data_IF_711147079145
#
_entry.id   IF_711147079145
#
_cell.length_a   1.000
_cell.length_b   1.000
_cell.length_c   1.000
_cell.angle_alpha   90.00
_cell.angle_beta   90.00
_cell.angle_gamma   90.00
#
_symmetry.space_group_name_H-M   'P 1'
#
loop_
_entity.id
_entity.type
_entity.pdbx_description
1 polymer ?
#
# COMPACT_ATOMS: atom_id res chain seq x y z
N UNK A 1 5.16 -79.40 -19.34
CA UNK A 1 6.34 -79.18 -19.79
C UNK A 1 5.62 -77.43 -19.25
N UNK A 2 6.74 -76.54 -18.47
CA UNK A 2 6.39 -75.03 -18.09
C UNK A 2 6.79 -74.34 -19.14
N UNK A 3 5.98 -73.26 -19.32
CA UNK A 3 6.30 -72.26 -20.04
C UNK A 3 6.13 -70.96 -19.16
N UNK A 4 7.04 -70.20 -19.13
CA UNK A 4 7.95 -69.03 -18.56
C UNK A 4 7.42 -67.99 -17.85
N UNK A 5 7.25 -67.34 -16.92
CA UNK A 5 6.01 -66.53 -16.85
C UNK A 5 6.68 -65.12 -16.91
N UNK A 6 6.58 -64.03 -17.63
CA UNK A 6 6.36 -62.84 -18.24
C UNK A 6 6.12 -62.21 -16.89
N UNK A 7 7.09 -61.63 -16.07
CA UNK A 7 7.07 -60.48 -15.40
C UNK A 7 6.60 -59.04 -15.97
N UNK A 8 5.17 -58.72 -15.82
CA UNK A 8 5.09 -57.22 -16.85
C UNK A 8 5.27 -55.71 -15.78
N UNK A 9 6.38 -55.48 -15.26
CA UNK A 9 6.64 -54.45 -14.54
C UNK A 9 6.10 -53.71 -15.12
N UNK A 10 4.85 -52.16 -14.20
CA UNK A 10 4.24 -51.63 -15.11
C UNK A 10 4.69 -50.40 -13.94
N UNK A 11 5.77 -49.93 -14.81
CA UNK A 11 6.42 -48.79 -14.02
C UNK A 11 5.07 -47.34 -13.99
N UNK A 12 4.53 -47.18 -13.29
CA UNK A 12 3.42 -46.13 -12.98
C UNK A 12 4.05 -45.00 -12.36
N UNK A 13 4.47 -43.90 -13.79
CA UNK A 13 5.55 -42.90 -13.67
C UNK A 13 4.39 -41.91 -13.06
N UNK A 14 4.28 -41.65 -11.68
CA UNK A 14 3.46 -40.40 -11.38
C UNK A 14 3.88 -39.14 -11.56
N UNK A 15 3.35 -38.60 -12.57
CA UNK A 15 3.61 -37.12 -13.36
C UNK A 15 2.73 -36.27 -12.59
N UNK A 16 3.50 -35.91 -10.93
CA UNK A 16 3.15 -34.64 -9.98
C UNK A 16 2.84 -33.39 -10.98
N UNK A 17 1.52 -32.91 -11.41
CA UNK A 17 1.29 -31.77 -12.06
C UNK A 17 1.45 -30.60 -11.08
N UNK A 18 2.55 -29.85 -10.34
CA UNK A 18 1.81 -28.92 -9.94
C UNK A 18 1.03 -28.10 -10.62
N UNK A 19 0.12 -27.99 -10.78
CA UNK A 19 -1.01 -26.72 -11.12
C UNK A 19 -0.93 -25.91 -10.15
N UNK A 20 -0.54 -25.07 -10.03
CA UNK A 20 -0.29 -23.86 -9.28
C UNK A 20 -1.31 -23.18 -9.24
N UNK A 21 -2.49 -23.76 -8.86
CA UNK A 21 -3.54 -22.78 -9.61
C UNK A 21 -3.82 -21.31 -9.13
N UNK A 22 -2.87 -20.15 -9.66
CA UNK A 22 -2.74 -18.88 -9.20
C UNK A 22 -4.91 -18.63 -9.08
N UNK A 23 -5.04 -18.49 -7.94
CA UNK A 23 -6.26 -18.04 -7.51
C UNK A 23 -6.14 -16.39 -8.92
N UNK A 24 -6.85 -16.07 -10.02
CA UNK A 24 -7.39 -14.99 -10.18
C UNK A 24 -7.07 -13.73 -9.09
N UNK A 25 -6.51 -13.03 -8.47
CA UNK A 25 -6.95 -11.90 -7.52
C UNK A 25 -8.27 -11.44 -7.90
N UNK A 26 -9.02 -11.10 -6.95
CA UNK A 26 -10.47 -10.43 -7.57
C UNK A 26 -9.99 -8.95 -8.15
N UNK A 27 -10.75 -8.84 -9.26
CA UNK A 27 -10.40 -7.64 -9.78
C UNK A 27 -11.16 -6.85 -8.70
N UNK A 28 -10.11 -5.65 -8.83
CA UNK A 28 -10.93 -4.57 -7.05
C UNK A 28 -12.34 -3.56 -8.02
N UNK A 29 -13.40 -4.13 -7.72
CA UNK A 29 -15.21 -3.79 -8.10
C UNK A 29 -14.81 -2.46 -8.45
N UNK A 30 -14.50 -1.27 -7.68
CA UNK A 30 -14.44 -0.26 -7.52
C UNK A 30 -13.26 0.52 -7.33
N UNK A 31 -12.31 0.73 -8.23
CA UNK A 31 -11.06 1.39 -8.08
C UNK A 31 -10.94 2.75 -9.16
N UNK A 32 -10.44 3.91 -8.53
CA UNK A 32 -10.61 5.12 -9.51
C UNK A 32 -11.59 5.49 -9.98
N UNK A 33 -12.00 6.25 -10.44
CA UNK A 33 -13.01 7.46 -10.69
C UNK A 33 -14.35 6.68 -10.54
N UNK A 34 -14.61 5.45 -10.23
CA UNK A 34 -15.88 4.32 -9.72
C UNK A 34 -15.92 4.31 -8.12
N UNK A 35 -14.88 4.86 -7.52
CA UNK A 35 -15.12 5.00 -6.06
C UNK A 35 -15.52 6.17 -4.90
N UNK A 36 -15.29 7.01 -6.29
CA UNK A 36 -15.69 8.56 -5.96
C UNK A 36 -17.11 8.42 -5.00
N UNK A 37 -17.02 9.88 -4.51
CA UNK A 37 -18.26 9.97 -3.43
C UNK A 37 -19.25 11.02 -4.34
N UNK A 38 -20.33 10.53 -4.38
CA UNK A 38 -21.77 10.70 -5.23
C UNK A 38 -21.61 12.57 -5.09
N UNK A 39 -21.86 13.41 -6.25
CA UNK A 39 -22.25 14.88 -6.22
C UNK A 39 -23.69 15.02 -5.80
N UNK A 40 -24.18 15.88 -5.48
CA UNK A 40 -25.50 16.40 -5.20
C UNK A 40 -25.57 17.70 -6.43
N UNK A 41 -26.03 17.15 -7.35
CA UNK A 41 -26.59 18.74 -8.44
C UNK A 41 -27.60 19.77 -7.99
N UNK A 42 -27.08 20.84 -8.51
CA UNK A 42 -28.03 21.46 -8.25
C UNK A 42 -27.65 22.34 -6.54
N UNK A 43 -26.56 21.92 -5.51
CA UNK A 43 -25.50 22.14 -4.77
C UNK A 43 -24.10 22.57 -4.92
N UNK A 44 -24.20 23.34 -3.67
CA UNK A 44 -22.44 23.26 -3.54
C UNK A 44 -21.88 22.11 -3.02
N UNK A 45 -20.99 21.60 -3.48
CA UNK A 45 -21.03 20.26 -3.23
C UNK A 45 -18.96 20.84 -1.90
N UNK A 46 -19.28 20.23 -1.08
CA UNK A 46 -17.77 20.38 -0.64
C UNK A 46 -17.06 19.44 -0.36
N UNK A 47 -15.69 19.28 -0.21
CA UNK A 47 -14.92 18.11 -0.78
C UNK A 47 -14.26 18.23 0.71
N UNK A 48 -14.35 17.36 1.53
CA UNK A 48 -13.74 17.12 2.58
C UNK A 48 -12.54 16.31 2.38
N UNK A 49 -11.08 16.49 2.53
CA UNK A 49 -9.75 15.91 2.34
C UNK A 49 -9.03 15.39 2.98
N UNK A 50 -9.13 14.72 4.06
CA UNK A 50 -8.39 14.38 5.08
C UNK A 50 -7.49 13.87 4.89
N UNK A 51 -6.06 14.87 5.47
CA UNK A 51 -4.82 14.08 5.15
C UNK A 51 -3.88 14.50 5.90
N UNK A 52 -2.51 14.13 6.34
CA UNK A 52 -1.50 14.25 6.59
C UNK A 52 0.05 14.92 6.12
N UNK A 53 0.56 15.69 6.44
CA UNK A 53 1.99 16.42 6.06
C UNK A 53 2.78 15.94 6.58
N UNK A 54 3.47 14.63 6.24
CA UNK A 54 4.43 14.04 6.95
C UNK A 54 5.95 14.25 6.46
N UNK A 55 6.70 15.45 6.62
CA UNK A 55 7.84 15.96 5.97
C UNK A 55 9.06 14.83 6.50
N UNK A 56 9.95 14.10 5.62
CA UNK A 56 10.88 13.42 5.54
C UNK A 56 12.43 14.06 5.85
N UNK A 57 12.31 14.48 6.88
CA UNK A 57 13.21 15.53 7.63
C UNK A 57 12.95 17.03 7.60
N UNK A 58 12.74 17.44 8.68
CA UNK A 58 12.81 18.56 8.80
C UNK A 58 13.65 19.34 10.12
N UNK A 59 12.70 19.71 11.24
CA UNK A 59 13.07 19.91 12.47
C UNK A 59 13.52 18.73 13.26
N UNK A 60 13.00 17.48 12.93
CA UNK A 60 13.34 16.02 12.89
C UNK A 60 14.24 15.35 12.08
N UNK A 61 15.00 14.37 12.39
CA UNK A 61 15.60 13.34 11.62
C UNK A 61 13.89 12.39 11.11
N UNK A 62 13.87 11.94 10.04
CA UNK A 62 12.94 10.81 9.77
C UNK A 62 12.83 9.69 10.55
N UNK A 63 13.79 9.35 11.13
CA UNK A 63 13.15 8.25 12.06
C UNK A 63 12.80 8.76 13.26
N UNK A 64 13.48 9.90 14.16
CA UNK A 64 12.50 10.82 14.87
C UNK A 64 11.63 10.68 14.29
N UNK A 65 10.72 11.49 13.69
CA UNK A 65 9.56 11.57 12.70
C UNK A 65 8.69 10.39 13.21
N UNK A 66 9.63 9.09 12.71
CA UNK A 66 8.55 7.97 12.50
C UNK A 66 8.43 7.17 13.84
N UNK A 67 9.21 7.40 14.95
CA UNK A 67 9.03 6.31 15.89
C UNK A 67 8.60 7.57 16.92
N UNK A 68 8.47 9.25 16.91
CA UNK A 68 7.64 10.23 17.68
C UNK A 68 8.62 10.38 18.87
N UNK A 69 10.04 10.30 18.42
CA UNK A 69 11.18 10.30 19.67
C UNK A 69 11.21 11.56 19.31
N UNK A 70 11.84 12.83 20.44
CA UNK A 70 11.96 14.50 20.14
C UNK A 70 11.56 15.07 20.10
N UNK A 71 10.29 15.20 20.90
CA UNK A 71 8.83 15.61 21.22
C UNK A 71 9.42 17.03 21.70
N UNK A 72 10.28 16.96 22.42
CA UNK A 72 11.03 19.09 23.03
C UNK A 72 10.63 19.60 21.14
N UNK A 73 11.44 19.15 20.33
CA UNK A 73 11.12 19.87 18.66
C UNK A 73 10.22 20.07 18.28
N UNK A 74 9.28 18.74 17.99
CA UNK A 74 8.07 18.91 17.83
C UNK A 74 7.11 17.54 17.97
N UNK A 75 5.99 17.28 18.55
CA UNK A 75 5.27 16.48 18.87
C UNK A 75 4.42 15.80 17.64
N UNK A 76 5.70 14.86 16.53
CA UNK A 76 4.57 14.14 15.88
C UNK A 76 5.35 12.86 16.00
N UNK A 77 5.13 11.91 15.39
CA UNK A 77 4.94 10.16 15.29
C UNK A 77 4.50 9.39 14.14
N UNK A 78 5.09 9.08 13.44
CA UNK A 78 4.72 8.75 11.97
C UNK A 78 3.84 7.37 11.79
N UNK A 79 4.23 6.17 12.53
CA UNK A 79 4.08 5.08 12.97
C UNK A 79 2.51 5.31 13.65
N UNK A 80 2.60 6.22 14.07
CA UNK A 80 0.77 6.15 14.86
C UNK A 80 -0.14 6.63 14.20
N UNK A 81 0.29 7.60 13.14
CA UNK A 81 -0.94 8.07 12.76
C UNK A 81 -1.05 7.23 11.50
N UNK A 82 -0.19 6.38 10.67
CA UNK A 82 -0.73 5.55 10.09
C UNK A 82 -1.65 4.13 10.52
N UNK A 83 -1.34 4.06 12.08
CA UNK A 83 -1.91 3.06 12.58
C UNK A 83 -3.21 3.16 12.90
N UNK A 84 -3.22 4.22 13.41
CA UNK A 84 -4.32 5.21 13.79
C UNK A 84 -5.28 5.40 12.41
N UNK A 85 -4.95 5.88 11.15
CA UNK A 85 -5.78 5.75 10.00
C UNK A 85 -5.96 4.64 9.32
N UNK A 86 -5.74 3.64 9.71
CA UNK A 86 -5.77 2.38 9.15
C UNK A 86 -7.27 1.74 10.27
N UNK A 87 -6.97 1.90 11.35
CA UNK A 87 -7.91 1.57 12.23
C UNK A 87 -9.53 2.44 12.49
N UNK A 88 -9.27 3.95 11.57
CA UNK A 88 -10.53 4.82 11.75
C UNK A 88 -11.29 4.39 10.27
N UNK A 89 -10.25 4.19 9.22
CA UNK A 89 -10.63 3.45 8.01
C UNK A 89 -11.69 2.75 8.26
N UNK A 90 -11.33 1.68 9.05
CA UNK A 90 -11.92 0.16 9.30
C UNK A 90 -13.16 0.66 9.48
N UNK A 91 -13.29 1.59 10.40
CA UNK A 91 -14.70 1.77 11.48
C UNK A 91 -15.71 2.21 10.85
N UNK A 92 -15.29 2.84 9.38
CA UNK A 92 -16.55 3.42 8.50
C UNK A 92 -16.47 3.21 7.15
N UNK A 93 -17.00 2.76 5.91
CA UNK A 93 -16.58 2.81 4.55
C UNK A 93 -16.84 4.21 3.69
N UNK A 94 -17.47 5.15 4.16
CA UNK A 94 -17.39 6.54 4.03
C UNK A 94 -16.13 7.14 4.24
N UNK A 95 -15.65 7.21 5.28
CA UNK A 95 -13.90 7.64 5.42
C UNK A 95 -13.03 7.69 4.21
N UNK A 96 -12.56 8.84 4.15
CA UNK A 96 -11.35 8.35 3.06
C UNK A 96 -10.35 9.36 3.65
N UNK A 97 -9.31 9.44 3.16
CA UNK A 97 -7.33 9.12 3.79
C UNK A 97 -6.67 9.41 2.61
N UNK A 98 -5.97 10.94 2.31
CA UNK A 98 -4.79 10.74 1.32
C UNK A 98 -3.36 10.70 2.04
N UNK A 99 -2.71 10.03 1.50
CA UNK A 99 -1.02 10.22 2.09
C UNK A 99 -0.52 10.17 0.73
N UNK A 100 0.99 11.01 0.89
CA UNK A 100 1.88 11.03 0.12
C UNK A 100 3.19 10.49 0.06
N UNK A 101 4.18 10.41 1.41
CA UNK A 101 5.14 9.79 1.81
C UNK A 101 5.39 8.70 1.70
N UNK A 102 5.69 8.17 0.76
CA UNK A 102 6.33 6.48 0.80
C UNK A 102 7.14 6.39 0.95
N UNK A 103 8.58 7.32 1.83
CA UNK A 103 9.02 6.70 2.73
C UNK A 103 9.14 6.34 3.77
N UNK A 104 7.63 7.03 4.60
CA UNK A 104 7.07 6.45 5.66
C UNK A 104 6.44 5.32 5.40
N UNK A 105 5.60 5.34 4.68
CA UNK A 105 4.87 4.04 4.29
C UNK A 105 5.05 2.87 4.23
N UNK A 106 6.24 2.70 3.31
CA UNK A 106 7.30 2.02 2.88
C UNK A 106 8.33 1.42 4.17
N UNK A 107 8.55 2.27 5.54
CA UNK A 107 9.00 1.54 6.49
C UNK A 107 7.91 1.47 8.05
N UNK A 108 6.83 1.27 7.43
CA UNK A 108 5.83 1.08 8.33
C UNK A 108 5.40 -0.36 7.01
N UNK A 109 5.34 0.09 6.32
CA UNK A 109 4.81 -1.63 5.56
C UNK A 109 5.48 -2.71 5.72
N UNK A 110 6.90 -2.17 5.53
CA UNK A 110 7.71 -3.86 6.13
C UNK A 110 7.63 -4.49 7.05
N UNK A 111 6.85 -3.29 8.60
CA UNK A 111 6.59 -3.63 9.91
C UNK A 111 5.76 -4.40 10.12
N UNK A 112 4.65 -4.34 8.63
CA UNK A 112 3.56 -5.11 9.13
C UNK A 112 3.12 -6.41 8.92
N UNK A 113 2.01 -6.84 9.83
CA UNK A 113 1.83 -8.55 9.58
C UNK A 113 0.86 -8.48 8.17
N UNK A 114 0.62 -9.95 7.97
CA UNK A 114 0.17 -9.76 6.89
C UNK A 114 -1.28 -9.59 7.06
N UNK A 115 -2.31 -9.49 8.40
CA UNK A 115 -3.48 -9.07 8.34
C UNK A 115 -3.40 -7.68 8.04
N UNK A 116 -2.38 -7.12 8.80
CA UNK A 116 -2.61 -5.59 8.57
C UNK A 116 -2.78 -5.27 7.02
N UNK A 117 -1.60 -5.94 6.51
CA UNK A 117 -1.22 -5.61 4.92
C UNK A 117 -1.96 -5.65 3.61
N UNK A 118 -3.36 -7.29 4.28
CA UNK A 118 -4.34 -7.45 3.92
C UNK A 118 -4.99 -6.51 3.73
N UNK A 119 -5.37 -5.83 5.29
CA UNK A 119 -6.52 -4.59 5.48
C UNK A 119 -6.56 -3.50 4.95
N UNK A 120 -5.03 -2.87 4.34
CA UNK A 120 -4.65 -1.80 3.88
C UNK A 120 -5.04 -2.05 2.54
N UNK A 121 -4.27 -3.08 1.76
CA UNK A 121 -4.81 -3.31 0.43
C UNK A 121 -6.56 -3.16 0.02
N UNK A 122 -7.12 -4.07 1.00
CA UNK A 122 -8.87 -4.37 1.20
C UNK A 122 -8.93 -2.28 0.83
N UNK A 123 -8.71 -1.48 2.12
CA UNK A 123 -8.80 -0.01 2.33
C UNK A 123 -8.49 1.14 0.33
N UNK A 124 -7.37 0.16 -0.14
CA UNK A 124 -6.84 1.22 -1.11
C UNK A 124 -7.54 0.62 -2.47
N UNK A 125 -7.90 -0.95 -2.16
CA UNK A 125 -8.94 -1.66 -3.36
C UNK A 125 -10.59 -0.93 -3.55
N UNK A 126 -10.84 -0.20 -2.35
CA UNK A 126 -12.22 0.13 -2.20
C UNK A 126 -12.01 1.69 -2.27
N UNK A 127 -10.65 2.60 -2.56
CA UNK A 127 -10.75 3.67 -2.60
C UNK A 127 -10.95 4.38 -1.19
N UNK A 128 -10.91 4.16 0.48
CA UNK A 128 -10.72 4.46 1.29
C UNK A 128 -9.38 5.21 1.54
N UNK A 129 -8.38 4.62 1.28
CA UNK A 129 -7.02 5.24 1.05
C UNK A 129 -6.34 5.29 -0.50
N UNK A 130 -5.93 6.46 0.15
CA UNK A 130 -5.57 6.86 -1.79
C UNK A 130 -3.91 7.16 -1.68
N UNK A 131 -3.33 6.88 -2.22
CA UNK A 131 -1.67 7.15 -2.66
C UNK A 131 -2.34 8.64 -3.73
N UNK A 132 -1.42 9.80 -3.26
CA UNK A 132 -1.38 10.88 -4.09
C UNK A 132 0.14 11.02 -3.92
N UNK A 133 0.51 11.70 -5.82
CA UNK A 133 1.92 12.01 -5.62
C UNK A 133 2.54 10.81 -6.01
N UNK A 134 2.70 9.45 -4.98
CA UNK A 134 3.50 8.44 -5.47
C UNK A 134 5.10 8.39 -4.93
N UNK A 135 5.23 9.51 -4.50
CA UNK A 135 7.27 9.79 -5.02
C UNK A 135 7.61 9.62 -3.44
N UNK A 136 8.80 9.19 -3.04
CA UNK A 136 9.53 8.84 -1.99
C UNK A 136 9.44 10.35 -0.80
N UNK A 137 9.35 11.06 -1.07
CA UNK A 137 9.07 12.76 -0.52
C UNK A 137 8.38 13.17 -1.18
N UNK A 138 7.75 14.16 -0.92
CA UNK A 138 7.56 15.56 -1.60
C UNK A 138 8.54 16.72 -1.62
N UNK A 139 9.31 16.64 -3.37
CA UNK A 139 10.21 16.74 -3.35
C UNK A 139 10.51 18.11 -3.48
N UNK A 140 11.38 19.28 -3.64
CA UNK A 140 11.61 20.42 -3.59
C UNK A 140 11.56 20.92 -5.04
N UNK A 141 10.97 22.11 -5.59
CA UNK A 141 11.17 22.35 -6.90
C UNK A 141 12.18 23.35 -7.43
N UNK A 142 12.64 24.20 -6.52
CA UNK A 142 13.41 25.23 -7.02
C UNK A 142 15.03 24.76 -6.75
N UNK A 143 15.40 24.02 -6.14
CA UNK A 143 17.09 23.29 -6.04
C UNK A 143 17.42 21.85 -6.51
N UNK A 144 16.12 20.87 -7.20
CA UNK A 144 16.17 19.98 -7.79
C UNK A 144 16.43 19.87 -9.05
N UNK A 145 17.12 18.86 -9.62
CA UNK A 145 17.56 18.20 -10.62
C UNK A 145 16.52 17.68 -11.45
N UNK A 146 15.73 17.39 -12.75
CA UNK A 146 15.04 16.55 -13.21
C UNK A 146 15.16 15.24 -12.74
N UNK A 147 16.72 14.75 -13.17
CA UNK A 147 16.97 13.21 -12.35
C UNK A 147 16.66 12.96 -11.37
N UNK A 148 16.91 13.14 -10.25
CA UNK A 148 16.57 12.98 -8.70
C UNK A 148 15.32 13.19 -8.34
N UNK A 149 14.48 13.77 -9.45
CA UNK A 149 12.96 14.06 -9.23
C UNK A 149 12.28 12.84 -9.63
N UNK A 150 12.82 12.43 -11.23
CA UNK A 150 12.04 11.44 -11.66
C UNK A 150 12.65 9.50 -10.34
N UNK A 151 13.81 9.72 -10.08
CA UNK A 151 14.38 8.97 -9.73
C UNK A 151 13.49 8.53 -8.21
N UNK A 152 13.66 9.58 -7.50
CA UNK A 152 12.48 9.38 -6.19
C UNK A 152 11.41 9.47 -6.44
N UNK A 153 10.68 9.45 -7.70
CA UNK A 153 9.25 9.60 -8.33
C UNK A 153 9.20 8.07 -8.44
N UNK A 154 10.13 7.59 -9.43
CA UNK A 154 9.96 6.12 -9.65
C UNK A 154 10.33 5.32 -8.82
N UNK A 155 11.02 5.54 -8.13
CA UNK A 155 11.22 4.59 -6.09
C UNK A 155 10.05 4.06 -5.54
N UNK A 156 9.15 5.60 -5.37
CA UNK A 156 7.98 5.78 -4.72
C UNK A 156 7.12 5.09 -5.53
N UNK A 157 6.77 5.16 -6.62
CA UNK A 157 5.52 4.34 -7.28
C UNK A 157 5.82 2.89 -7.11
N UNK A 158 7.05 2.46 -7.13
CA UNK A 158 7.36 1.26 -7.50
C UNK A 158 7.36 0.32 -6.02
N UNK A 159 7.47 1.33 -4.90
CA UNK A 159 7.35 0.23 -4.11
C UNK A 159 6.13 0.70 -2.97
N UNK A 160 5.00 1.35 -3.65
CA UNK A 160 3.82 1.94 -2.86
C UNK A 160 2.66 0.69 -3.80
N UNK A 161 2.87 -0.53 -2.98
CA UNK A 161 1.92 -1.57 -2.86
C UNK A 161 1.97 -2.41 -4.49
#
# INVERSE_FOLDING_TARGET
MNLPRLICVSLWIFIWTDTVISSPIPKAKNCGYSSCHPIKEGYINVHIVPHTHDDVGWLKTVDQYYYGSNTKYQNAGVQYILDTVVDSLRKDSNRRFIYVETAFFWQWWIKQHDIVKARVRKLVNNGQLEFISGGWSMNDEAATHYQPIIDQMTWGLRSAL
#
